data_IF_503400249099
#
_entry.id   IF_503400249099
#
_cell.length_a   1.000
_cell.length_b   1.000
_cell.length_c   1.000
_cell.angle_alpha   90.00
_cell.angle_beta   90.00
_cell.angle_gamma   90.00
#
_symmetry.space_group_name_H-M   'P 1'
#
loop_
_entity.id
_entity.type
_entity.pdbx_description
1 polymer ?
#
# COMPACT_ATOMS: atom_id res chain seq x y z
N UNK A 1 -2.94 -9.17 1.14
CA UNK A 1 -3.99 -7.71 1.07
C UNK A 1 -3.45 -6.56 2.02
N UNK A 2 -1.33 -6.45 2.52
CA UNK A 2 -1.05 -5.35 3.03
C UNK A 2 -1.45 -4.19 1.87
N UNK A 3 -1.05 -4.41 0.94
CA UNK A 3 -1.04 -3.17 -0.25
C UNK A 3 -2.70 -2.19 -0.50
N UNK A 4 -3.53 -3.21 0.28
CA UNK A 4 -4.72 -2.15 0.05
C UNK A 4 -4.77 -0.96 1.06
N UNK A 5 -4.11 -1.06 1.76
CA UNK A 5 -3.83 0.30 2.81
C UNK A 5 -1.98 1.24 2.09
N UNK A 6 -1.97 0.81 1.07
CA UNK A 6 -0.65 1.60 0.50
C UNK A 6 -0.57 2.84 0.39
N UNK A 7 0.30 3.48 0.59
CA UNK A 7 0.40 5.15 0.95
C UNK A 7 -0.19 5.96 -0.57
N UNK A 8 0.65 5.23 -1.98
CA UNK A 8 0.06 4.93 -3.13
C UNK A 8 -1.40 4.47 -3.22
N UNK A 9 -2.38 5.50 -4.07
CA UNK A 9 -3.66 5.12 -4.14
C UNK A 9 -3.64 3.81 -5.89
N UNK A 10 -2.92 4.35 -6.95
CA UNK A 10 -2.68 3.32 -7.65
C UNK A 10 -2.33 2.20 -7.61
N UNK A 11 -1.31 1.91 -6.52
CA UNK A 11 -0.89 0.18 -5.55
C UNK A 11 -2.22 -0.04 -5.26
N UNK A 12 -2.85 0.51 -3.88
CA UNK A 12 -4.62 0.23 -3.62
C UNK A 12 -5.45 -0.49 -4.65
N UNK A 13 -5.39 0.56 -5.50
CA UNK A 13 -6.13 -0.14 -6.65
C UNK A 13 -6.21 -1.02 -7.62
N UNK A 14 -4.87 -1.35 -8.11
CA UNK A 14 -4.06 -2.36 -9.03
C UNK A 14 -4.06 -3.56 -8.17
N UNK A 15 -3.75 -3.05 -6.60
CA UNK A 15 -4.20 -4.67 -5.53
C UNK A 15 -5.56 -5.15 -5.52
N UNK A 16 -6.47 -4.17 -5.37
CA UNK A 16 -7.82 -4.75 -5.33
C UNK A 16 -8.31 -5.25 -6.52
N UNK A 17 -8.03 -5.10 -7.76
CA UNK A 17 -8.31 -5.71 -8.61
C UNK A 17 -7.02 -7.04 -8.92
N UNK A 18 -6.11 -7.00 -8.00
CA UNK A 18 -5.70 -8.72 -7.89
C UNK A 18 -6.25 -9.32 -7.05
N UNK A 19 -6.76 -8.56 -5.91
CA UNK A 19 -7.80 -9.46 -4.87
C UNK A 19 -9.43 -9.94 -5.70
N UNK A 20 -9.81 -9.21 -6.26
CA UNK A 20 -11.29 -9.63 -6.89
C UNK A 20 -10.60 -10.72 -7.27
N UNK A 21 -9.71 -10.83 -8.53
CA UNK A 21 -9.33 -11.90 -9.77
C UNK A 21 -9.07 -12.98 -9.08
N UNK A 22 -8.28 -13.03 -7.90
CA UNK A 22 -7.97 -14.15 -7.12
C UNK A 22 -8.99 -14.68 -6.43
N UNK A 23 -10.08 -14.02 -5.68
CA UNK A 23 -11.46 -14.72 -5.32
C UNK A 23 -12.26 -15.15 -6.23
N UNK A 24 -12.51 -14.79 -7.56
CA UNK A 24 -13.01 -15.65 -8.70
C UNK A 24 -11.95 -16.55 -8.96
N UNK A 25 -11.16 -16.49 -9.10
CA UNK A 25 -10.20 -18.10 -9.25
C UNK A 25 -9.93 -19.13 -8.42
N UNK A 26 -9.94 -18.68 -7.24
CA UNK A 26 -10.49 -19.59 -5.54
C UNK A 26 -11.20 -19.36 -4.92
N UNK A 27 -12.66 -19.71 -5.65
CA UNK A 27 -14.13 -19.81 -4.84
C UNK A 27 -14.05 -20.66 -3.86
N UNK A 28 -13.28 -21.72 -3.40
CA UNK A 28 -13.30 -22.60 -2.50
C UNK A 28 -12.20 -22.15 -1.09
N UNK A 29 -11.77 -20.62 -1.44
CA UNK A 29 -10.77 -20.24 -0.16
C UNK A 29 -12.40 -19.53 1.06
N UNK A 30 -13.38 -19.33 0.40
CA UNK A 30 -14.54 -18.97 1.87
C UNK A 30 -15.62 -18.87 0.97
N UNK A 31 -16.46 -18.88 1.98
CA UNK A 31 -17.56 -19.33 1.37
C UNK A 31 -18.49 -19.10 0.55
N UNK A 32 -19.41 -19.16 -0.02
CA UNK A 32 -20.18 -18.48 -1.09
C UNK A 32 -20.84 -17.22 -0.66
N UNK A 33 -21.65 -17.04 0.94
CA UNK A 33 -22.12 -15.89 1.16
C UNK A 33 -21.09 -14.85 1.43
N UNK A 34 -20.12 -15.35 1.74
CA UNK A 34 -18.68 -14.49 2.13
C UNK A 34 -17.90 -13.80 0.86
N UNK A 35 -18.03 -14.93 0.32
CA UNK A 35 -17.34 -14.65 -1.45
C UNK A 35 -18.17 -13.42 -1.78
N UNK A 36 -19.09 -13.33 -2.00
CA UNK A 36 -20.24 -12.41 -2.76
C UNK A 36 -20.07 -10.91 -1.80
N UNK A 37 -19.71 -11.30 -0.76
CA UNK A 37 -20.06 -9.60 0.24
C UNK A 37 -18.07 -9.42 0.21
N UNK A 38 -16.88 -10.40 -0.05
CA UNK A 38 -16.11 -9.37 -0.39
C UNK A 38 -15.76 -9.38 -1.44
N UNK A 39 -16.64 -9.94 -2.47
CA UNK A 39 -16.26 -9.08 -3.53
C UNK A 39 -17.23 -7.79 -4.13
N UNK A 40 -18.52 -7.68 -2.98
CA UNK A 40 -18.73 -6.34 -3.00
C UNK A 40 -18.46 -5.15 -2.58
N UNK A 41 -17.33 -6.00 -1.52
CA UNK A 41 -16.55 -4.49 -0.57
C UNK A 41 -15.41 -4.07 -1.94
N UNK A 42 -14.44 -5.57 -2.38
CA UNK A 42 -13.62 -4.73 -3.51
C UNK A 42 -14.15 -4.11 -4.46
N UNK A 43 -15.10 -4.08 -5.15
CA UNK A 43 -15.69 -4.05 -6.56
C UNK A 43 -16.55 -2.19 -5.81
N UNK A 44 -16.95 -1.83 -4.76
CA UNK A 44 -17.59 -0.22 -4.36
C UNK A 44 -16.48 0.08 -3.88
N UNK A 45 -16.00 -0.42 -2.78
CA UNK A 45 -14.50 0.86 -2.32
C UNK A 45 -13.95 1.41 -3.15
N UNK A 46 -13.92 2.82 -3.02
CA UNK A 46 -12.90 3.72 -3.40
C UNK A 46 -11.41 3.97 -3.07
N UNK A 47 -10.48 2.77 -3.91
CA UNK A 47 -9.28 1.93 -3.41
C UNK A 47 -8.73 3.42 -3.63
N UNK A 48 -8.51 4.35 -4.46
CA UNK A 48 -8.13 5.59 -4.67
C UNK A 48 -7.92 6.48 -3.86
N UNK A 49 -9.34 7.04 -3.11
CA UNK A 49 -9.57 7.61 -2.12
C UNK A 49 -9.31 7.75 -0.71
N UNK A 50 -10.43 7.77 0.21
CA UNK A 50 -9.63 8.23 1.80
C UNK A 50 -9.01 6.79 2.04
N UNK A 51 -7.77 6.99 2.91
CA UNK A 51 -6.82 5.37 3.11
C UNK A 51 -7.22 5.36 4.72
N UNK A 52 -8.57 5.85 5.71
CA UNK A 52 -9.02 5.64 6.74
C UNK A 52 -10.18 4.84 6.29
N UNK A 53 -10.74 5.08 5.28
CA UNK A 53 -11.99 3.94 4.34
C UNK A 53 -10.83 2.76 4.19
N UNK A 54 -10.15 2.70 3.30
CA UNK A 54 -9.41 1.78 3.05
C UNK A 54 -9.08 0.45 3.71
N UNK A 55 -8.70 1.55 5.33
CA UNK A 55 -8.46 0.48 6.40
C UNK A 55 -9.15 -0.22 7.22
N UNK A 56 -10.54 1.00 6.84
CA UNK A 56 -11.61 -0.09 7.46
C UNK A 56 -12.17 -1.08 6.92
N UNK A 57 -12.30 -0.82 5.57
CA UNK A 57 -12.98 -1.90 4.36
C UNK A 57 -12.12 -2.88 4.25
N UNK A 58 -10.17 -2.95 4.62
CA UNK A 58 -9.66 -3.91 4.95
C UNK A 58 -9.53 -4.66 5.91
N UNK A 59 -9.92 -4.28 6.65
CA UNK A 59 -10.30 -5.09 7.89
C UNK A 59 -11.63 -5.65 7.70
N UNK A 60 -12.89 -5.49 7.18
CA UNK A 60 -14.06 -6.23 6.92
C UNK A 60 -13.61 -7.17 6.32
N UNK A 61 -12.94 -6.74 5.23
CA UNK A 61 -12.44 -8.25 3.97
C UNK A 61 -11.27 -9.31 4.71
N UNK A 62 -10.61 -8.62 5.55
CA UNK A 62 -10.24 -9.78 6.39
C UNK A 62 -10.79 -10.73 7.32
N UNK A 63 -11.78 -9.84 8.19
CA UNK A 63 -12.70 -10.56 8.98
C UNK A 63 -13.59 -11.66 8.26
N UNK A 64 -13.97 -11.01 6.94
CA UNK A 64 -14.68 -11.88 5.94
C UNK A 64 -13.80 -12.96 5.66
N UNK A 65 -12.19 -13.19 4.75
CA UNK A 65 -11.42 -14.02 4.85
C UNK A 65 -11.51 -15.27 5.64
N UNK A 66 -11.45 -14.90 7.08
CA UNK A 66 -10.74 -15.30 8.19
C UNK A 66 -9.10 -15.27 8.82
N UNK A 67 -9.55 -13.92 7.65
CA UNK A 67 -7.32 -13.81 8.11
C UNK A 67 -6.96 -12.92 9.37
N UNK A 68 -7.04 -13.40 10.43
CA UNK A 68 -6.27 -13.00 11.69
C UNK A 68 -5.96 -11.48 11.08
N UNK A 69 -6.02 -10.38 11.76
CA UNK A 69 -5.26 -9.07 11.66
C UNK A 69 -4.41 -8.95 12.63
N UNK A 70 -3.26 -9.37 12.84
CA UNK A 70 -2.06 -9.30 12.96
C UNK A 70 -2.31 -7.86 13.43
N UNK A 71 -2.16 -7.40 14.78
CA UNK A 71 -2.39 -5.72 15.03
C UNK A 71 -1.39 -4.98 13.95
N UNK A 72 -1.81 -4.46 12.82
CA UNK A 72 -0.47 -3.30 11.91
C UNK A 72 -0.53 -1.77 13.03
N UNK A 73 0.05 -2.32 14.09
CA UNK A 73 -0.08 -0.97 14.70
C UNK A 73 0.45 0.39 14.24
N UNK A 74 -0.59 0.92 13.92
CA UNK A 74 -0.25 2.30 13.55
C UNK A 74 -0.17 3.23 14.49
N UNK A 75 1.05 3.13 15.12
CA UNK A 75 1.08 4.60 15.53
C UNK A 75 3.02 4.88 15.58
N UNK A 76 3.50 5.44 14.52
CA UNK A 76 4.63 6.02 14.45
C UNK A 76 4.57 6.80 13.26
N UNK A 77 4.21 8.08 13.55
CA UNK A 77 4.20 9.30 13.26
C UNK A 77 5.99 9.70 13.45
N UNK A 78 7.43 9.43 12.23
CA UNK A 78 8.40 9.69 12.89
C UNK A 78 8.98 10.73 13.51
N UNK A 79 9.13 10.73 14.91
CA UNK A 79 9.34 12.39 15.02
C UNK A 79 10.22 12.82 14.33
N UNK A 80 10.27 14.15 13.97
CA UNK A 80 11.33 14.75 13.14
C UNK A 80 12.83 14.80 14.08
N UNK A 81 13.19 14.16 13.83
CA UNK A 81 14.65 14.08 14.45
C UNK A 81 15.68 15.50 13.12
N UNK A 82 15.87 16.44 14.48
CA UNK A 82 17.15 16.89 13.79
C UNK A 82 18.07 16.75 13.22
N UNK A 83 18.95 16.80 12.29
CA UNK A 83 20.48 16.95 11.48
C UNK A 83 21.17 15.55 11.99
N UNK A 84 21.20 14.85 11.33
CA UNK A 84 22.06 13.49 10.79
C UNK A 84 22.75 13.42 9.03
N UNK A 85 23.55 13.79 8.87
CA UNK A 85 23.59 14.32 7.32
C UNK A 85 23.99 13.07 7.36
N UNK A 86 22.96 12.14 6.62
CA UNK A 86 23.64 11.08 5.78
C UNK A 86 23.55 11.85 4.62
N UNK A 87 25.03 11.40 3.99
CA UNK A 87 25.35 11.65 2.57
C UNK A 87 24.66 10.74 1.97
N UNK A 88 23.79 10.69 1.53
CA UNK A 88 23.60 10.25 0.08
C UNK A 88 24.42 10.99 -0.94
N UNK A 89 25.45 9.98 -1.61
CA UNK A 89 26.42 10.49 -2.26
C UNK A 89 25.35 10.67 -3.60
N UNK A 90 25.21 12.05 -3.75
CA UNK A 90 24.38 12.68 -4.77
C UNK A 90 25.32 12.81 -6.31
N UNK A 91 25.43 11.91 -6.96
CA UNK A 91 25.66 11.62 -7.86
C UNK A 91 26.02 12.99 -8.79
N UNK A 92 25.49 13.66 -8.78
CA UNK A 92 25.20 14.98 -8.97
C UNK A 92 26.44 15.95 -8.71
N UNK A 93 26.73 15.47 -7.63
CA UNK A 93 28.08 16.72 -7.03
C UNK A 93 29.19 16.17 -7.95
N UNK A 94 29.09 14.11 -8.30
CA UNK A 94 30.52 14.21 -8.93
C UNK A 94 30.34 15.10 -10.14
N UNK A 95 29.49 15.04 -10.99
CA UNK A 95 29.58 15.78 -12.21
C UNK A 95 30.05 17.10 -12.00
N UNK A 96 29.28 17.71 -11.56
CA UNK A 96 29.73 19.19 -11.26
C UNK A 96 30.63 19.47 -10.86
N UNK A 97 31.76 18.40 -9.88
CA UNK A 97 33.18 18.97 -9.99
C UNK A 97 33.66 18.62 -11.69
N UNK A 98 32.90 17.49 -12.01
CA UNK A 98 33.95 17.03 -13.73
C UNK A 98 33.61 18.49 -14.40
N UNK A 99 32.28 19.39 -14.71
CA UNK A 99 32.18 20.60 -15.54
C UNK A 99 33.24 21.55 -15.33
N UNK A 100 33.40 22.03 -13.81
CA UNK A 100 34.19 23.10 -13.21
C UNK A 100 35.53 22.77 -13.60
N UNK A 101 36.52 21.55 -13.28
CA UNK A 101 37.44 21.26 -13.44
C UNK A 101 38.32 21.30 -15.49
N UNK A 102 37.31 21.05 -16.22
CA UNK A 102 37.11 21.20 -17.88
C UNK A 102 37.17 22.78 -17.68
N UNK A 103 38.30 23.75 -17.47
CA UNK A 103 38.02 25.19 -18.17
C UNK A 103 37.76 25.44 -18.93
N UNK A 104 36.69 25.72 -19.19
CA UNK A 104 36.13 26.50 -20.59
C UNK A 104 35.74 27.94 -20.39
#
# INVERSE_FOLDING_TARGET
MAFLIHRYPKIRKSSAEQVYLVLLQNTSLVSEEKLEEALEIISETCWEGDIGEARQKRAQLCTIAGIEIGQTSGNGGLPRMTAGKMTNADENESYLSLVGSAGF
#
